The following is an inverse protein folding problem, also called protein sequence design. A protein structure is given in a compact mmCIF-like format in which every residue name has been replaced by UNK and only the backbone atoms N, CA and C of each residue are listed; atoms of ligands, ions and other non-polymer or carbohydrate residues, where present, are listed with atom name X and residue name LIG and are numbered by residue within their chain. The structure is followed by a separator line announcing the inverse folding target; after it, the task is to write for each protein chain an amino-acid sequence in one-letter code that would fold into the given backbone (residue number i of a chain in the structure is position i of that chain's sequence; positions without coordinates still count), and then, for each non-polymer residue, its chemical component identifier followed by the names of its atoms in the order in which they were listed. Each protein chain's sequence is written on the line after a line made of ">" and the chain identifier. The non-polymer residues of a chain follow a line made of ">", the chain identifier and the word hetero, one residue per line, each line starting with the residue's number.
data_IF_007024666493
#
_entry.id   IF_007024666493
#
_cell.length_a   1.000
_cell.length_b   1.000
_cell.length_c   1.000
_cell.angle_alpha   90.00
_cell.angle_beta   90.00
_cell.angle_gamma   90.00
#
_symmetry.space_group_name_H-M   'P 1'
#
loop_
_entity.id
_entity.type
_entity.pdbx_description
1 polymer ?
#
# COMPACT_ATOMS: atom_id res chain seq x y z
N UNK A 1 -26.41 8.05 -7.69
CA UNK A 1 -25.08 7.68 -7.46
C UNK A 1 -24.25 7.97 -8.27
N UNK A 2 -23.52 9.27 -8.15
CA UNK A 2 -22.73 9.88 -9.17
C UNK A 2 -21.22 10.61 -8.19
N UNK A 3 -21.70 10.68 -6.69
CA UNK A 3 -20.80 10.45 -5.52
C UNK A 3 -19.15 9.81 -5.64
N UNK A 4 -19.46 8.71 -5.74
CA UNK A 4 -18.33 8.07 -5.70
C UNK A 4 -17.51 7.70 -6.39
N UNK A 5 -17.87 8.09 -7.88
CA UNK A 5 -17.00 8.01 -9.11
C UNK A 5 -16.19 9.09 -8.82
N UNK A 6 -16.03 10.13 -8.38
CA UNK A 6 -15.17 11.27 -8.31
C UNK A 6 -14.28 11.11 -6.98
N UNK A 7 -14.72 10.07 -5.64
CA UNK A 7 -13.54 10.49 -4.95
C UNK A 7 -12.71 9.39 -5.39
N UNK A 8 -13.16 8.06 -5.82
CA UNK A 8 -12.87 6.72 -6.19
C UNK A 8 -11.27 7.12 -6.55
N UNK A 9 -10.89 7.69 -7.98
CA UNK A 9 -9.71 8.09 -8.93
C UNK A 9 -8.83 8.80 -7.85
N UNK A 10 -9.35 9.78 -6.88
CA UNK A 10 -7.94 10.60 -6.43
C UNK A 10 -8.07 9.70 -5.38
N UNK A 11 -8.51 9.30 -4.30
CA UNK A 11 -8.31 8.21 -3.35
C UNK A 11 -7.25 6.95 -3.79
N UNK A 12 -7.68 6.33 -4.89
CA UNK A 12 -6.52 5.21 -4.91
C UNK A 12 -5.30 6.04 -5.66
N UNK A 13 -5.63 7.15 -6.19
CA UNK A 13 -3.66 7.73 -6.69
C UNK A 13 -3.19 8.31 -5.34
N UNK A 14 -3.92 8.74 -4.34
CA UNK A 14 -3.34 9.50 -2.88
C UNK A 14 -2.23 8.05 -2.56
N UNK A 15 -3.27 6.80 -2.60
CA UNK A 15 -2.43 5.94 -2.50
C UNK A 15 -1.20 4.75 -2.95
N UNK A 16 -1.81 4.84 -4.14
CA UNK A 16 -0.65 5.06 -4.75
C UNK A 16 0.84 5.68 -4.30
N UNK A 17 0.59 7.06 -4.72
CA UNK A 17 1.18 7.32 -4.34
C UNK A 17 2.50 7.34 -2.98
N UNK A 18 1.66 7.23 -1.84
CA UNK A 18 1.99 6.54 -0.24
C UNK A 18 2.96 5.40 -0.66
N UNK A 19 2.46 4.32 -1.24
CA UNK A 19 2.88 3.00 -1.61
C UNK A 19 4.29 3.42 -2.18
N UNK A 20 4.21 4.60 -3.32
CA UNK A 20 5.53 4.64 -3.54
C UNK A 20 6.72 5.51 -2.98
N UNK A 21 6.79 6.14 -2.06
CA UNK A 21 7.05 6.96 -1.54
C UNK A 21 7.48 5.50 -0.07
N UNK A 22 7.17 4.93 0.30
CA UNK A 22 7.49 4.28 1.07
C UNK A 22 8.03 3.17 0.17
N UNK A 23 7.93 2.77 -0.90
CA UNK A 23 8.89 1.95 -1.40
C UNK A 23 10.41 2.77 -1.87
N UNK A 24 10.61 4.11 -2.10
CA UNK A 24 11.55 5.05 -2.20
C UNK A 24 12.36 5.34 -0.80
N UNK A 25 11.42 5.22 0.07
CA UNK A 25 12.39 5.22 1.83
C UNK A 25 12.85 3.55 2.04
N UNK A 26 12.23 2.22 1.29
CA UNK A 26 12.83 1.50 1.48
C UNK A 26 14.06 0.93 0.72
N UNK A 27 14.19 1.88 -0.69
CA UNK A 27 15.55 1.82 -1.24
C UNK A 27 17.15 2.36 -0.95
N UNK A 28 16.24 3.93 -0.29
CA UNK A 28 17.26 4.51 -0.28
C UNK A 28 17.64 4.55 1.32
N UNK A 29 16.55 4.86 2.20
CA UNK A 29 16.61 5.24 3.87
C UNK A 29 16.08 4.14 4.54
N UNK A 30 16.41 2.92 4.49
CA UNK A 30 16.13 1.65 5.16
C UNK A 30 15.91 1.90 6.78
N UNK A 31 16.37 2.32 7.28
CA UNK A 31 16.83 2.48 8.30
C UNK A 31 15.62 3.96 9.26
N UNK A 32 15.18 4.59 8.34
CA UNK A 32 14.26 5.33 8.07
C UNK A 32 12.70 4.64 8.36
N UNK A 33 12.88 3.99 7.49
CA UNK A 33 10.98 2.90 7.49
C UNK A 33 11.09 1.60 8.19
N UNK A 34 12.47 1.43 9.11
CA UNK A 34 12.29 0.20 9.97
C UNK A 34 11.94 0.80 11.70
N UNK A 35 11.97 2.52 11.31
CA UNK A 35 11.60 3.28 12.84
C UNK A 35 10.47 2.62 12.71
N UNK A 36 9.85 2.59 14.64
CA UNK A 36 8.48 2.42 14.79
C UNK A 36 7.44 3.43 14.18
N UNK A 37 7.68 4.55 13.69
CA UNK A 37 7.14 5.49 13.05
C UNK A 37 6.98 5.22 11.21
N UNK A 38 8.19 4.78 10.92
CA UNK A 38 8.04 4.42 9.25
C UNK A 38 7.05 2.81 9.22
N UNK A 39 7.12 1.94 10.34
CA UNK A 39 6.10 1.03 10.65
C UNK A 39 5.10 1.05 10.32
N UNK A 40 4.45 2.38 11.51
CA UNK A 40 3.47 2.62 11.69
C UNK A 40 2.67 3.09 10.36
N UNK A 41 3.46 3.94 9.54
CA UNK A 41 2.75 4.49 7.88
C UNK A 41 2.64 3.78 7.05
N UNK A 42 3.21 2.79 7.61
CA UNK A 42 3.23 1.33 6.34
C UNK A 42 2.16 0.65 6.70
N UNK A 43 2.07 -0.48 7.72
CA UNK A 43 0.89 -0.65 8.26
C UNK A 43 -0.40 0.03 8.17
N UNK A 44 -0.73 1.15 8.40
CA UNK A 44 -1.73 2.10 8.33
C UNK A 44 -1.96 1.97 6.60
N UNK A 45 -1.06 2.19 5.33
CA UNK A 45 -1.29 2.51 4.78
C UNK A 45 -1.54 0.94 3.82
N UNK A 46 -1.35 -0.16 4.64
CA UNK A 46 -1.90 -1.67 3.61
C UNK A 46 -2.96 -1.56 3.91
N UNK A 47 -3.70 -1.36 5.34
CA UNK A 47 -4.69 -1.51 5.77
C UNK A 47 -5.76 -0.54 4.87
N UNK A 48 -5.25 0.72 4.31
CA UNK A 48 -6.11 1.48 3.95
C UNK A 48 -6.65 1.32 2.32
N UNK A 49 -5.30 0.39 2.15
CA UNK A 49 -5.55 -0.18 0.76
C UNK A 49 -6.38 -1.50 0.37
N UNK A 50 -6.54 -2.04 1.88
CA UNK A 50 -7.57 -3.27 1.79
C UNK A 50 -8.73 -2.68 2.01
N UNK A 51 -8.98 -1.73 2.95
CA UNK A 51 -10.41 -1.05 2.91
C UNK A 51 -11.01 -0.48 1.57
N UNK A 52 -9.97 0.14 1.16
CA UNK A 52 -10.93 0.29 -0.52
C UNK A 52 -10.87 -0.46 -1.31
N UNK A 53 -10.33 -1.82 -0.96
CA UNK A 53 -11.08 -2.86 -1.86
C UNK A 53 -11.77 -3.27 -1.83
N UNK A 54 -11.97 -3.42 -0.52
CA UNK A 54 -13.52 -3.98 -0.16
C UNK A 54 -14.40 -3.05 -0.18
N UNK A 55 -14.53 -1.80 0.05
CA UNK A 55 -15.37 -0.66 -0.94
C UNK A 55 -15.59 -0.63 -2.28
N UNK A 56 -14.19 -1.23 -2.81
CA UNK A 56 -14.58 -1.04 -4.24
C UNK A 56 -15.55 -2.72 -4.12
N UNK A 57 -15.21 -3.87 -4.14
CA UNK A 57 -15.66 -4.76 -4.56
C UNK A 57 -17.52 -4.64 -4.16
N UNK A 58 -17.98 -4.00 -3.00
CA UNK A 58 -19.60 -3.51 -3.15
C UNK A 58 -20.00 -3.04 -4.41
N UNK A 59 -18.72 -2.19 -4.90
CA UNK A 59 -19.35 -1.23 -6.05
C UNK A 59 -19.93 -1.44 -7.52
N UNK A 60 -20.93 -1.96 -8.06
CA UNK A 60 -21.60 -2.16 -9.15
C UNK A 60 -20.96 -0.82 -10.66
N UNK A 61 -20.11 0.34 -10.31
CA UNK A 61 -19.68 0.88 -11.43
C UNK A 61 -18.91 0.73 -12.17
N UNK A 62 -19.27 0.96 -13.70
CA UNK A 62 -17.98 1.01 -14.77
C UNK A 62 -17.22 -0.19 -14.89
N UNK A 63 -17.20 -1.72 -14.99
CA UNK A 63 -16.43 -2.82 -14.98
C UNK A 63 -15.22 -2.42 -15.31
N UNK A 64 -14.79 -1.72 -16.58
CA UNK A 64 -13.48 -1.68 -17.21
C UNK A 64 -12.69 -0.86 -15.90
N UNK A 65 -13.05 0.35 -15.81
CA UNK A 65 -11.95 1.06 -15.15
C UNK A 65 -11.85 0.75 -13.11
N UNK A 66 -13.31 -0.22 -12.93
CA UNK A 66 -13.25 -0.42 -12.11
C UNK A 66 -12.53 -1.63 -11.44
N UNK A 67 -12.26 -2.42 -12.78
CA UNK A 67 -11.45 -3.85 -12.91
C UNK A 67 -9.74 -3.30 -12.49
N UNK A 68 -9.54 -2.28 -13.52
CA UNK A 68 -8.12 -1.75 -13.39
C UNK A 68 -7.72 -0.79 -12.28
N UNK A 69 -8.51 -0.67 -11.30
CA UNK A 69 -8.02 0.45 -10.15
C UNK A 69 -7.88 -0.71 -8.82
N UNK A 70 -8.69 -1.90 -9.49
CA UNK A 70 -9.09 -2.91 -8.35
C UNK A 70 -7.49 -3.97 -8.66
N UNK A 71 -7.40 -4.45 -9.62
CA UNK A 71 -6.17 -4.79 -9.90
C UNK A 71 -5.04 -4.26 -9.44
N UNK A 72 -4.66 -2.51 -9.55
CA UNK A 72 -3.56 -2.41 -9.14
C UNK A 72 -3.23 -1.85 -8.07
N UNK A 73 -4.66 -1.77 -7.23
CA UNK A 73 -4.75 -1.55 -5.66
C UNK A 73 -4.14 -3.34 -5.14
N UNK A 74 -4.74 -4.71 -5.55
CA UNK A 74 -4.11 -5.43 -5.10
C UNK A 74 -2.97 -5.78 -5.47
N UNK A 75 -2.23 -5.76 -6.60
CA UNK A 75 -1.06 -5.91 -7.14
C UNK A 75 0.12 -4.90 -6.25
N UNK A 76 -0.37 -3.53 -5.93
CA UNK A 76 0.55 -2.97 -4.90
C UNK A 76 0.13 -3.10 -3.43
N UNK A 77 -0.54 -3.03 -2.79
CA UNK A 77 -0.93 -3.82 -1.85
C UNK A 77 -0.41 -5.05 -1.58
N UNK A 78 -0.08 -6.37 -2.28
CA UNK A 78 0.58 -7.17 -2.37
C UNK A 78 2.07 -7.32 -2.34
N UNK A 79 2.79 -6.37 -3.35
CA UNK A 79 4.12 -5.63 -3.15
C UNK A 79 4.16 -5.22 -1.78
N UNK A 80 3.69 -4.38 -1.13
CA UNK A 80 3.92 -3.76 -0.11
C UNK A 80 3.97 -5.47 1.06
N UNK A 81 3.12 -6.11 1.33
CA UNK A 81 3.29 -7.33 2.17
C UNK A 81 4.23 -7.73 2.13
N UNK A 82 5.08 -7.62 0.63
CA UNK A 82 5.89 -8.98 0.34
C UNK A 82 7.58 -8.01 0.45
N UNK A 83 7.08 -6.37 0.48
CA UNK A 83 8.60 -5.77 0.82
C UNK A 83 8.45 -5.16 2.48
N UNK A 84 7.28 -5.76 3.06
CA UNK A 84 7.14 -5.96 4.91
C UNK A 84 7.72 -7.41 5.20
N UNK A 85 7.48 -8.30 4.54
CA UNK A 85 8.58 -9.50 4.84
C UNK A 85 9.76 -9.69 4.47
N UNK A 86 10.37 -8.92 3.44
CA UNK A 86 11.66 -8.87 3.27
C UNK A 86 12.43 -7.59 3.91
N UNK A 87 11.76 -6.89 4.74
CA UNK A 87 12.03 -6.14 5.67
C UNK A 87 12.46 -6.60 7.23
N UNK A 88 11.04 -7.43 7.54
CA UNK A 88 11.04 -8.52 8.69
C UNK A 88 12.74 -9.14 9.27
N UNK A 89 12.99 -9.88 7.52
CA UNK A 89 14.17 -10.34 7.66
C UNK A 89 15.27 -9.98 7.35
N UNK A 90 15.27 -8.82 6.50
CA UNK A 90 17.01 -8.30 7.13
C UNK A 90 16.74 -7.40 8.28
N UNK A 91 16.10 -7.10 9.51
CA UNK A 91 16.10 -6.69 10.38
C UNK A 91 16.64 -7.66 11.18
N UNK A 92 16.07 -9.00 11.34
CA UNK A 92 16.16 -10.24 12.14
C UNK A 92 17.86 -10.30 12.05
N UNK A 93 18.28 -10.50 10.53
CA UNK A 93 19.68 -10.89 10.24
C UNK A 93 20.52 -9.82 10.83
N UNK A 94 20.21 -8.51 10.32
CA UNK A 94 21.28 -7.64 10.86
C UNK A 94 21.56 -7.34 12.34
N UNK A 95 20.22 -7.63 13.25
CA UNK A 95 20.17 -7.82 14.83
C UNK A 95 20.88 -8.73 15.49
N UNK A 96 20.77 -10.56 14.53
CA UNK A 96 21.44 -11.05 14.87
C UNK A 96 22.90 -11.56 14.48
N UNK A 97 23.90 -10.48 13.51
CA UNK A 97 24.83 -10.48 13.30
C UNK A 97 25.69 -9.07 14.38
N UNK A 98 25.25 -8.79 15.11
CA UNK A 98 25.44 -7.64 15.91
C UNK A 98 25.46 -8.37 17.58
#
# INVERSE_FOLDING_TARGET
>A
MILNKKIMLPSTFILVTCHIVIFYFWIFDFEKITTPYGLTIWIVSTICGLLLYYHFKNQKSNKVIFIANSLLLIISSSFMIFLGIVTGIIFVTVNSMN
#
